data_IF_787915086406
#
_entry.id   IF_787915086406
#
_cell.length_a   1.000
_cell.length_b   1.000
_cell.length_c   1.000
_cell.angle_alpha   90.00
_cell.angle_beta   90.00
_cell.angle_gamma   90.00
#
_symmetry.space_group_name_H-M   'P 1'
#
loop_
_entity.id
_entity.type
_entity.pdbx_description
1 polymer ?
#
# COMPACT_ATOMS: atom_id res chain seq x y z
N UNK A 1 -23.47 -25.24 -36.98
CA UNK A 1 -22.85 -23.60 -36.60
C UNK A 1 -23.26 -23.32 -35.40
N UNK A 2 -24.36 -23.55 -34.23
CA UNK A 2 -24.01 -23.46 -32.76
C UNK A 2 -22.94 -24.45 -32.30
N UNK A 3 -22.33 -25.17 -32.73
CA UNK A 3 -21.69 -26.25 -31.73
C UNK A 3 -20.27 -25.37 -32.04
N UNK A 4 -20.13 -24.74 -33.28
CA UNK A 4 -18.34 -24.02 -33.20
C UNK A 4 -18.49 -22.83 -32.83
N UNK A 5 -19.85 -21.77 -32.51
CA UNK A 5 -19.81 -20.93 -31.78
C UNK A 5 -19.19 -20.78 -30.24
N UNK A 6 -19.51 -22.41 -29.30
CA UNK A 6 -19.33 -23.06 -28.15
C UNK A 6 -17.71 -23.04 -28.33
N UNK A 7 -17.17 -23.88 -29.67
CA UNK A 7 -15.74 -24.07 -28.79
C UNK A 7 -15.03 -22.63 -29.36
N UNK A 8 -15.31 -21.34 -29.97
CA UNK A 8 -15.05 -20.24 -29.89
C UNK A 8 -14.89 -19.58 -28.74
N UNK A 9 -15.78 -19.58 -27.76
CA UNK A 9 -16.30 -18.90 -26.33
C UNK A 9 -15.14 -19.66 -25.41
N UNK A 10 -15.23 -20.99 -25.67
CA UNK A 10 -14.00 -21.92 -24.85
C UNK A 10 -12.42 -20.99 -24.67
N UNK A 11 -12.08 -20.37 -25.68
CA UNK A 11 -10.70 -19.85 -26.02
C UNK A 11 -10.65 -18.68 -25.72
N UNK A 12 -11.32 -18.11 -25.03
CA UNK A 12 -11.14 -16.79 -24.18
C UNK A 12 -10.40 -17.19 -22.78
N UNK A 13 -9.21 -17.40 -22.72
CA UNK A 13 -8.70 -17.65 -21.53
C UNK A 13 -8.26 -16.32 -20.95
N UNK A 14 -9.15 -16.19 -20.51
CA UNK A 14 -8.87 -15.16 -19.51
C UNK A 14 -7.95 -15.65 -18.35
N UNK A 15 -6.52 -14.82 -18.77
CA UNK A 15 -5.52 -14.87 -17.80
C UNK A 15 -5.87 -14.25 -16.52
N UNK A 16 -6.21 -14.89 -15.57
CA UNK A 16 -6.23 -14.38 -14.16
C UNK A 16 -4.99 -13.59 -13.48
N UNK A 17 -4.74 -12.51 -13.51
CA UNK A 17 -3.40 -12.11 -12.78
C UNK A 17 -3.50 -11.80 -11.34
N UNK A 18 -2.37 -12.59 -10.63
CA UNK A 18 -2.59 -11.90 -9.30
C UNK A 18 -2.13 -10.24 -9.12
N UNK A 19 -2.64 -9.59 -8.17
CA UNK A 19 -2.29 -8.43 -8.00
C UNK A 19 -2.13 -8.06 -6.37
N UNK A 20 -1.11 -7.80 -6.54
CA UNK A 20 -1.31 -6.90 -4.84
C UNK A 20 -1.92 -6.08 -4.38
N UNK A 21 -1.71 -6.70 -2.82
CA UNK A 21 -3.29 -5.70 -1.94
C UNK A 21 -2.70 -3.91 -2.32
N UNK A 22 -3.95 -3.30 -2.28
CA UNK A 22 -4.03 -2.33 -2.24
C UNK A 22 -4.90 -1.12 -1.64
N UNK A 23 -3.96 -0.29 -0.74
CA UNK A 23 -4.44 0.43 0.46
C UNK A 23 -5.02 2.08 -0.14
N UNK A 24 -6.18 2.53 0.28
CA UNK A 24 -6.82 3.55 0.17
C UNK A 24 -6.07 4.87 0.59
N UNK A 25 -5.19 4.42 1.89
CA UNK A 25 -4.43 5.54 2.74
C UNK A 25 -2.92 5.30 2.60
N UNK A 26 -2.92 4.65 1.18
CA UNK A 26 -1.36 4.73 0.61
C UNK A 26 -0.13 5.76 1.30
N UNK A 27 -0.59 7.38 1.67
CA UNK A 27 0.22 7.95 2.22
C UNK A 27 0.11 7.60 3.56
N UNK A 28 0.02 6.51 4.41
CA UNK A 28 -0.11 6.06 5.85
C UNK A 28 1.23 5.11 5.58
N UNK A 29 1.22 4.24 4.54
CA UNK A 29 1.85 3.10 4.39
C UNK A 29 3.20 2.92 3.61
N UNK A 30 3.72 4.64 3.08
CA UNK A 30 4.51 4.71 2.31
C UNK A 30 5.66 3.75 2.07
N UNK A 31 6.24 2.94 2.66
CA UNK A 31 7.16 2.22 2.42
C UNK A 31 6.80 0.67 2.45
N UNK A 32 5.12 0.27 1.78
CA UNK A 32 4.58 -1.03 1.07
C UNK A 32 4.86 -0.43 -0.54
N UNK A 33 4.56 1.01 -0.64
CA UNK A 33 5.04 1.46 -1.95
C UNK A 33 6.54 1.87 -2.71
N UNK A 34 6.97 2.28 -1.94
CA UNK A 34 8.25 2.96 -2.16
C UNK A 34 9.34 2.35 -1.09
N UNK A 35 10.11 1.32 -1.43
CA UNK A 35 11.16 1.58 -0.10
C UNK A 35 11.85 2.87 -0.31
N UNK A 36 12.33 3.61 -1.14
CA UNK A 36 13.22 5.16 -0.55
C UNK A 36 12.01 6.21 0.46
N UNK A 37 10.77 5.72 0.99
CA UNK A 37 10.21 6.48 1.75
C UNK A 37 10.73 6.13 3.43
N UNK A 38 11.52 5.52 3.36
CA UNK A 38 11.75 4.73 4.89
C UNK A 38 12.37 5.77 5.52
N UNK A 39 11.53 5.59 6.63
CA UNK A 39 12.55 6.89 7.71
C UNK A 39 12.40 8.87 6.83
N UNK A 40 11.70 8.87 5.95
CA UNK A 40 12.07 10.00 5.53
C UNK A 40 11.36 11.14 6.54
N UNK A 41 10.88 11.12 7.05
CA UNK A 41 10.36 12.19 8.22
C UNK A 41 11.25 12.23 9.51
N UNK A 42 12.43 11.08 9.22
CA UNK A 42 13.05 11.40 10.79
C UNK A 42 12.28 10.57 11.96
N UNK A 43 12.97 9.72 12.97
CA UNK A 43 12.75 9.32 13.78
C UNK A 43 12.18 7.20 13.66
N UNK A 44 11.51 7.18 14.78
CA UNK A 44 11.13 6.14 14.63
C UNK A 44 9.59 5.80 14.34
N UNK A 45 9.09 5.42 13.76
CA UNK A 45 7.57 5.30 13.16
C UNK A 45 7.42 4.12 13.16
N UNK A 46 6.16 3.74 14.17
CA UNK A 46 5.28 2.05 13.68
C UNK A 46 3.91 2.64 12.90
N UNK A 47 3.72 2.08 11.66
CA UNK A 47 2.36 1.53 11.33
C UNK A 47 1.58 0.28 11.00
N UNK A 48 0.14 0.37 11.66
CA UNK A 48 -0.30 -0.82 11.84
C UNK A 48 -1.48 0.20 11.09
N UNK A 49 -2.04 -1.56 10.20
CA UNK A 49 -2.99 -0.68 8.63
C UNK A 49 -4.06 -2.43 8.82
N UNK A 50 -5.15 -2.01 8.41
CA UNK A 50 -6.06 -3.03 8.18
C UNK A 50 -7.15 -2.63 7.48
N UNK A 51 -6.88 -3.27 6.45
CA UNK A 51 -8.23 -3.21 5.13
C UNK A 51 -9.28 -4.08 4.74
N UNK A 52 -10.09 -4.25 4.81
CA UNK A 52 -11.62 -4.92 4.76
C UNK A 52 -12.31 -4.95 3.22
N UNK A 53 -12.39 -5.71 2.69
CA UNK A 53 -12.74 -5.32 0.98
C UNK A 53 -14.35 -5.86 0.94
N UNK A 54 -15.46 -5.48 0.54
CA UNK A 54 -16.24 -6.33 0.43
C UNK A 54 -16.85 -7.19 1.47
N UNK A 55 -17.39 -6.63 3.11
CA UNK A 55 -17.67 -7.01 3.44
C UNK A 55 -18.50 -8.10 4.12
N UNK A 56 -19.36 -8.02 3.12
CA UNK A 56 -20.86 -8.90 3.64
C UNK A 56 -20.17 -10.47 2.61
N UNK A 57 -19.65 -10.47 1.52
CA UNK A 57 -19.17 -11.37 0.54
C UNK A 57 -18.55 -12.08 0.87
N UNK A 58 -18.82 -13.50 1.15
CA UNK A 58 -17.95 -14.63 1.54
C UNK A 58 -16.57 -14.88 0.33
N UNK A 59 -15.77 -15.01 1.34
CA UNK A 59 -14.66 -14.92 0.57
C UNK A 59 -13.89 -13.20 0.40
N UNK A 60 -14.31 -12.19 1.23
CA UNK A 60 -13.85 -11.09 1.49
C UNK A 60 -12.46 -11.07 1.66
N UNK A 61 -11.72 -9.97 0.94
CA UNK A 61 -10.41 -9.64 1.21
C UNK A 61 -9.66 -9.38 2.38
N UNK A 62 -9.29 -9.48 3.17
CA UNK A 62 -8.99 -8.66 4.23
C UNK A 62 -6.96 -8.40 4.94
N UNK A 63 -6.47 -7.92 4.07
CA UNK A 63 -5.20 -7.09 4.47
C UNK A 63 -4.97 -6.71 6.00
N UNK A 64 -3.76 -7.22 6.30
CA UNK A 64 -3.04 -7.05 7.57
C UNK A 64 -1.74 -6.21 7.18
N UNK A 65 -1.45 -5.09 7.76
CA UNK A 65 0.05 -4.61 7.36
C UNK A 65 0.88 -4.18 8.68
N UNK A 66 1.73 -3.96 8.77
CA UNK A 66 2.99 -3.90 9.76
C UNK A 66 3.96 -3.02 9.43
N UNK A 67 4.34 -2.03 9.63
CA UNK A 67 5.69 -1.36 9.27
C UNK A 67 6.43 -0.61 10.41
N UNK A 68 7.39 -1.08 10.63
CA UNK A 68 8.23 -0.08 11.31
C UNK A 68 9.70 0.63 10.65
N UNK A 69 9.40 1.79 10.42
CA UNK A 69 10.95 2.91 9.78
C UNK A 69 11.50 3.36 10.70
N UNK A 70 12.98 3.69 11.07
CA UNK A 70 13.96 4.05 11.92
C UNK A 70 15.04 4.86 11.10
N UNK A 71 15.54 6.70 11.46
CA UNK A 71 16.83 6.17 11.23
C UNK A 71 17.70 5.53 12.00
N UNK A 72 18.87 4.94 11.14
CA UNK A 72 19.91 3.87 11.50
C UNK A 72 21.29 4.97 11.62
N UNK A 73 22.24 5.20 11.31
CA UNK A 73 23.40 5.50 10.64
C UNK A 73 23.66 6.88 10.36
N UNK A 74 23.45 8.12 10.30
CA UNK A 74 24.26 9.06 9.67
C UNK A 74 23.06 9.39 8.68
N UNK A 75 23.64 9.16 6.93
CA UNK A 75 22.17 9.17 5.89
C UNK A 75 21.67 7.39 5.70
N UNK A 76 21.98 6.69 6.88
CA UNK A 76 21.27 5.25 6.31
C UNK A 76 19.84 5.28 7.12
N UNK A 77 19.46 4.67 6.80
CA UNK A 77 18.21 4.23 7.47
C UNK A 77 17.23 2.91 7.18
N UNK A 78 17.09 2.00 8.39
CA UNK A 78 16.27 0.77 8.28
C UNK A 78 14.83 0.78 8.52
N UNK A 79 14.49 -0.16 8.35
CA UNK A 79 12.85 -0.80 8.41
C UNK A 79 12.39 -1.82 8.27
N UNK A 80 11.19 -2.24 8.71
CA UNK A 80 10.77 -3.64 8.50
C UNK A 80 9.03 -3.38 7.86
N UNK A 81 8.56 -4.23 7.16
CA UNK A 81 7.44 -4.38 6.77
C UNK A 81 6.58 -5.81 6.87
N UNK A 82 5.72 -6.13 7.45
CA UNK A 82 5.02 -6.65 7.29
C UNK A 82 3.59 -6.93 6.65
N UNK A 83 3.13 -7.92 6.07
CA UNK A 83 1.86 -7.96 5.53
C UNK A 83 1.24 -9.12 5.27
N UNK A 84 -0.03 -9.46 5.18
CA UNK A 84 -1.00 -10.76 5.51
C UNK A 84 -1.78 -10.62 4.61
N UNK A 85 -2.41 -11.17 3.39
CA UNK A 85 -3.97 -10.80 2.70
C UNK A 85 -4.59 -11.90 2.82
N UNK A 86 -5.83 -12.24 2.59
CA UNK A 86 -6.52 -13.23 2.83
C UNK A 86 -7.88 -13.02 1.78
N UNK A 87 -7.92 -13.72 0.78
CA UNK A 87 -8.93 -13.38 -0.06
C UNK A 87 -9.52 -15.00 -0.47
N UNK A 88 -10.54 -14.38 -1.07
CA UNK A 88 -11.47 -15.20 -1.96
C UNK A 88 -12.16 -16.79 -0.98
N UNK A 89 -12.85 -17.62 -1.89
CA UNK A 89 -13.44 -18.46 -0.61
C UNK A 89 -12.58 -19.80 -0.58
N UNK A 90 -11.23 -19.88 -1.67
CA UNK A 90 -10.80 -20.73 -1.33
C UNK A 90 -9.23 -20.47 0.15
N UNK A 91 -9.60 -19.01 0.59
CA UNK A 91 -8.33 -18.66 1.41
C UNK A 91 -7.16 -18.32 1.04
N UNK A 92 -7.27 -18.03 -0.27
CA UNK A 92 -5.73 -17.41 -0.58
C UNK A 92 -4.99 -16.73 0.20
N UNK A 93 -4.31 -17.16 0.95
CA UNK A 93 -3.33 -16.11 1.81
C UNK A 93 -1.67 -15.82 1.35
N UNK A 94 -1.59 -14.37 1.24
CA UNK A 94 -0.23 -14.33 0.66
C UNK A 94 0.77 -13.44 2.20
N UNK A 95 1.73 -13.51 2.81
CA UNK A 95 2.28 -13.53 3.70
C UNK A 95 3.57 -13.07 3.23
N UNK A 96 3.89 -11.52 3.87
CA UNK A 96 5.02 -11.35 3.15
C UNK A 96 5.49 -10.26 4.01
N UNK A 97 7.08 -10.91 4.34
CA UNK A 97 8.32 -9.76 5.20
C UNK A 97 8.98 -9.04 4.53
N UNK A 98 9.56 -8.28 4.83
CA UNK A 98 10.64 -7.60 4.00
C UNK A 98 11.29 -6.59 5.03
N UNK A 99 12.66 -6.46 4.87
CA UNK A 99 13.70 -5.60 5.38
C UNK A 99 14.29 -4.07 4.50
N UNK A 100 13.55 -3.16 4.87
CA UNK A 100 13.68 -2.18 3.99
C UNK A 100 15.10 -1.23 4.75
N UNK A 101 16.14 -0.68 3.28
CA UNK A 101 17.08 0.06 3.44
C UNK A 101 16.70 0.92 2.56
N UNK A 102 17.08 2.45 3.45
CA UNK A 102 17.67 3.50 2.43
C UNK A 102 18.51 4.35 2.77
N UNK A 103 18.90 4.96 1.76
CA UNK A 103 19.95 5.67 1.74
C UNK A 103 19.84 7.54 1.14
N UNK A 104 19.81 8.30 2.29
CA UNK A 104 20.10 9.92 1.43
C UNK A 104 21.19 10.33 0.70
N UNK A 105 21.32 9.91 -0.07
CA UNK A 105 22.19 10.50 -1.32
C UNK A 105 22.60 12.10 -0.88
N UNK A 106 21.71 12.80 -1.14
CA UNK A 106 21.70 14.00 -1.64
C UNK A 106 21.17 15.04 -0.70
N UNK A 107 21.31 15.89 0.50
CA UNK A 107 20.58 16.37 1.90
C UNK A 107 21.23 17.87 1.77
N UNK A 108 19.94 19.01 1.54
CA UNK A 108 20.40 19.99 1.40
C UNK A 108 19.26 20.89 2.88
N UNK A 109 19.39 21.94 3.00
CA UNK A 109 18.69 22.84 4.07
C UNK A 109 16.84 23.17 3.08
N UNK A 110 16.78 22.69 1.86
CA UNK A 110 15.55 22.57 1.30
C UNK A 110 15.22 21.56 0.64
N UNK A 111 16.27 20.46 0.29
CA UNK A 111 16.07 19.79 -0.73
C UNK A 111 16.08 18.32 0.09
N UNK A 112 16.29 17.23 -0.08
CA UNK A 112 16.66 15.61 0.34
C UNK A 112 16.32 15.05 -1.42
N UNK A 113 17.28 13.94 -1.74
CA UNK A 113 16.95 12.97 -2.63
C UNK A 113 17.12 12.03 -1.66
N UNK A 114 16.52 10.66 -1.94
CA UNK A 114 16.59 9.36 -0.93
C UNK A 114 16.29 7.99 -2.09
N UNK A 115 17.50 6.88 -1.71
CA UNK A 115 16.86 6.05 -2.63
C UNK A 115 17.26 4.80 -1.48
N UNK A 116 16.16 3.43 -2.44
CA UNK A 116 15.89 2.63 -1.09
C UNK A 116 15.47 1.22 -1.77
N UNK A 117 15.84 0.12 -1.27
CA UNK A 117 15.35 -1.18 -1.53
C UNK A 117 14.92 -1.75 -0.54
N UNK A 118 14.11 -2.87 -0.78
CA UNK A 118 13.47 -3.68 0.24
C UNK A 118 13.84 -5.46 0.01
N UNK A 119 14.01 -6.05 0.45
CA UNK A 119 14.60 -7.44 0.43
C UNK A 119 13.41 -8.10 1.14
N UNK A 120 12.45 -8.88 0.68
CA UNK A 120 11.73 -9.87 0.91
C UNK A 120 11.17 -11.08 0.95
N UNK A 121 10.59 -11.95 1.66
CA UNK A 121 10.17 -13.28 1.62
C UNK A 121 8.69 -13.19 1.63
N UNK A 122 7.90 -14.10 0.63
CA UNK A 122 6.71 -13.92 0.33
C UNK A 122 6.32 -15.36 0.31
N UNK A 123 5.49 -15.65 0.59
CA UNK A 123 4.71 -17.15 1.05
C UNK A 123 3.00 -16.90 0.80
N UNK A 124 2.81 -17.73 -0.35
CA UNK A 124 1.53 -17.90 -0.91
C UNK A 124 0.81 -19.34 -0.71
N UNK A 125 -0.41 -19.22 0.49
CA UNK A 125 -0.66 -20.31 0.62
C UNK A 125 -2.23 -20.81 0.45
N UNK A 126 -2.72 -21.79 0.15
CA UNK A 126 -4.48 -22.10 -0.59
C UNK A 126 -4.95 -23.45 0.14
N UNK A 127 -5.75 -22.93 0.89
CA UNK A 127 -6.65 -24.14 1.49
C UNK A 127 -7.23 -25.11 1.00
N UNK A 128 -6.96 -25.96 0.66
CA UNK A 128 -7.50 -27.16 -0.11
C UNK A 128 -8.64 -27.32 0.25
N UNK A 129 -9.17 -27.68 1.67
CA UNK A 129 -9.91 -28.22 1.96
C UNK A 129 -11.40 -27.56 1.77
N UNK A 130 -11.38 -26.74 1.77
CA UNK A 130 -12.68 -25.22 1.05
C UNK A 130 -12.61 -25.52 -0.33
N UNK A 131 -11.92 -26.34 -0.98
CA UNK A 131 -12.28 -26.26 -3.05
C UNK A 131 -13.16 -27.53 -2.39
N UNK A 132 -14.44 -27.31 -3.43
CA UNK A 132 -15.52 -28.35 -3.72
C UNK A 132 -15.55 -28.28 -5.40
N UNK A 133 -15.10 -29.82 -5.98
CA UNK A 133 -14.53 -29.70 -7.22
C UNK A 133 -16.03 -30.42 -7.21
N UNK A 134 -16.49 -30.54 -9.20
CA UNK A 134 -17.11 -30.97 -9.62
C UNK A 134 -17.55 -33.05 -9.59
N UNK A 135 -16.45 -33.58 -9.52
CA UNK A 135 -16.34 -34.71 -8.86
C UNK A 135 -16.95 -35.59 -7.69
N UNK A 136 -16.87 -34.23 -6.62
CA UNK A 136 -17.17 -34.16 -5.31
C UNK A 136 -18.72 -34.40 -5.36
N UNK A 137 -19.49 -33.48 -6.02
CA UNK A 137 -20.80 -33.12 -6.31
C UNK A 137 -21.72 -33.87 -6.43
N UNK A 138 -22.92 -34.58 -5.73
CA UNK A 138 -24.43 -35.47 -6.05
C UNK A 138 -24.83 -34.64 -6.20
N UNK A 139 -25.62 -34.83 -7.29
CA UNK A 139 -26.84 -33.88 -7.78
C UNK A 139 -28.01 -33.86 -6.83
N UNK A 140 -28.31 -34.69 -5.78
CA UNK A 140 -29.36 -34.75 -4.81
C UNK A 140 -28.48 -34.70 -2.82
N UNK A 141 -27.24 -35.55 -3.11
CA UNK A 141 -26.84 -35.40 -1.71
C UNK A 141 -25.78 -34.44 -1.56
N UNK A 142 -25.63 -33.19 -2.28
CA UNK A 142 -24.34 -32.27 -2.12
C UNK A 142 -23.26 -33.05 -2.04
N UNK A 143 -21.90 -32.80 -1.53
CA UNK A 143 -20.27 -32.74 -0.82
C UNK A 143 -20.71 -34.11 -0.72
N UNK A 144 -20.12 -35.21 -1.87
CA UNK A 144 -20.36 -37.13 -1.14
C UNK A 144 -19.14 -37.73 -0.92
N UNK A 145 -18.03 -36.55 -2.01
CA UNK A 145 -16.89 -37.91 -2.70
C UNK A 145 -15.61 -36.93 -1.87
N UNK A 146 -14.30 -37.94 -2.09
CA UNK A 146 -13.17 -37.29 -1.98
C UNK A 146 -12.73 -37.14 -3.45
N UNK A 147 -12.61 -35.95 -3.40
CA UNK A 147 -11.62 -35.31 -5.48
C UNK A 147 -10.62 -36.30 -5.57
N UNK A 148 -10.88 -36.59 -6.75
CA UNK A 148 -9.51 -37.43 -7.41
C UNK A 148 -8.71 -36.34 -7.78
N UNK A 149 -9.04 -34.90 -7.95
CA UNK A 149 -8.38 -34.13 -8.08
C UNK A 149 -7.45 -33.65 -7.42
N UNK A 150 -6.00 -33.73 -7.50
CA UNK A 150 -5.05 -32.97 -6.32
C UNK A 150 -4.31 -31.87 -6.71
N UNK A 151 -3.95 -31.26 -6.16
CA UNK A 151 -3.02 -29.60 -5.66
C UNK A 151 -1.66 -29.97 -5.05
N UNK A 152 -1.27 -30.22 -6.24
CA UNK A 152 0.02 -31.07 -5.65
C UNK A 152 0.96 -30.05 -4.53
N UNK A 153 0.96 -28.73 -4.54
CA UNK A 153 1.12 -27.21 -3.59
C UNK A 153 0.45 -26.65 -3.58
N UNK A 154 0.46 -26.78 -1.63
CA UNK A 154 -0.43 -25.85 -1.35
C UNK A 154 0.39 -24.36 -0.87
N UNK A 155 1.54 -24.68 -0.61
CA UNK A 155 2.00 -23.09 -0.72
C UNK A 155 3.90 -23.15 -1.58
N UNK A 156 3.84 -22.11 -1.95
CA UNK A 156 5.07 -21.40 -2.52
C UNK A 156 5.45 -20.38 -1.66
N UNK A 157 6.80 -20.05 -1.64
CA UNK A 157 7.80 -19.32 -1.01
C UNK A 157 8.95 -19.00 -1.81
N UNK A 158 8.96 -17.27 -2.42
CA UNK A 158 10.11 -17.20 -3.03
C UNK A 158 10.80 -15.36 -2.14
N UNK A 159 11.97 -15.73 -2.58
CA UNK A 159 12.25 -14.13 -2.35
C UNK A 159 12.00 -13.10 -3.32
N UNK A 160 11.66 -11.59 -2.94
CA UNK A 160 11.78 -10.38 -3.31
C UNK A 160 12.24 -9.42 -3.64
N UNK A 161 12.74 -8.65 -4.41
CA UNK A 161 13.11 -7.32 -4.28
C UNK A 161 12.38 -6.07 -4.91
N UNK A 162 12.45 -5.06 -4.24
CA UNK A 162 11.59 -4.00 -4.81
C UNK A 162 12.95 -2.56 -4.45
N UNK A 163 12.59 -1.97 -5.45
CA UNK A 163 13.57 -0.77 -5.11
C UNK A 163 12.92 0.15 -5.49
N UNK A 164 13.23 1.71 -4.90
CA UNK A 164 12.65 2.89 -5.08
C UNK A 164 13.16 4.31 -4.72
N UNK A 165 12.80 5.60 -5.48
CA UNK A 165 13.74 6.93 -5.54
C UNK A 165 12.77 7.20 -5.12
N UNK A 166 13.36 8.73 -3.75
CA UNK A 166 12.53 9.81 -3.68
C UNK A 166 13.09 11.14 -4.09
N UNK A 167 12.45 11.98 -4.47
CA UNK A 167 13.02 13.68 -4.14
C UNK A 167 11.76 14.26 -2.91
N UNK A 168 12.64 15.51 -2.11
CA UNK A 168 11.61 15.90 -1.25
C UNK A 168 12.23 17.10 -1.26
N UNK A 169 11.14 18.80 -1.48
CA UNK A 169 11.85 19.54 -1.53
C UNK A 169 11.06 20.39 -0.48
N UNK A 170 11.58 21.29 0.35
CA UNK A 170 11.01 22.09 1.35
C UNK A 170 10.91 23.73 1.31
N UNK A 171 10.55 24.16 0.92
CA UNK A 171 10.27 25.87 0.99
C UNK A 171 9.30 26.40 2.26
N UNK A 172 10.45 27.65 3.04
CA UNK A 172 9.59 28.53 4.25
C UNK A 172 9.68 29.84 3.60
N UNK A 173 8.65 30.53 2.40
CA UNK A 173 8.08 31.72 2.74
C UNK A 173 7.48 32.92 3.44
N UNK A 174 7.84 33.97 4.00
CA UNK A 174 7.08 34.96 4.38
C UNK A 174 6.51 36.10 3.92
N UNK A 175 5.36 35.48 3.73
CA UNK A 175 4.46 36.37 2.54
C UNK A 175 3.21 37.57 3.45
N UNK A 176 3.64 38.39 3.71
CA UNK A 176 2.43 39.49 3.80
C UNK A 176 2.41 39.28 6.10
N UNK A 177 3.60 38.74 6.02
CA UNK A 177 3.85 38.87 7.86
C UNK A 177 3.73 37.32 8.40
N UNK A 178 2.75 36.21 7.63
CA UNK A 178 2.58 35.09 7.79
C UNK A 178 3.92 34.48 7.43
N UNK A 179 4.23 32.49 7.89
CA UNK A 179 5.06 32.14 7.92
C UNK A 179 4.14 30.74 6.33
N UNK A 180 4.21 30.90 5.47
CA UNK A 180 3.77 29.89 4.36
C UNK A 180 4.96 28.70 4.41
N UNK A 181 4.37 28.01 5.06
CA UNK A 181 5.15 26.86 4.48
C UNK A 181 4.95 25.56 3.79
N UNK A 182 5.44 25.50 2.28
CA UNK A 182 5.52 24.05 1.79
C UNK A 182 6.37 23.31 1.28
N UNK A 183 5.94 21.62 1.30
CA UNK A 183 6.79 21.08 1.33
C UNK A 183 6.23 20.27 -0.46
N UNK A 184 6.47 19.63 -0.94
CA UNK A 184 6.15 18.83 -1.86
C UNK A 184 7.27 17.41 -2.09
N UNK A 185 6.84 15.89 -2.17
CA UNK A 185 7.61 14.84 -2.63
C UNK A 185 7.20 14.49 -3.12
N UNK A 186 8.07 13.87 -4.81
CA UNK A 186 8.03 12.47 -6.17
C UNK A 186 8.84 11.77 -5.36
N UNK A 187 8.02 10.56 -5.73
CA UNK A 187 8.54 9.19 -5.60
C UNK A 187 8.27 8.23 -6.90
N UNK A 188 8.91 7.53 -7.13
CA UNK A 188 9.52 6.47 -7.94
C UNK A 188 9.63 5.26 -7.61
N UNK A 189 9.24 4.03 -8.04
CA UNK A 189 9.73 2.44 -7.51
C UNK A 189 8.96 1.75 -8.04
N UNK A 190 10.20 0.50 -8.28
CA UNK A 190 10.01 -0.94 -8.98
C UNK A 190 9.84 -1.72 -8.33
N UNK A 191 8.77 -2.59 -8.07
CA UNK A 191 8.40 -3.99 -6.61
C UNK A 191 8.60 -4.98 -7.37
N UNK A 192 8.64 -6.26 -7.18
CA UNK A 192 9.17 -7.87 -7.84
C UNK A 192 10.47 -7.20 -8.93
N UNK A 193 11.17 -6.83 -8.95
CA UNK A 193 12.18 -6.66 -9.82
C UNK A 193 13.02 -7.98 -10.15
N UNK A 194 13.22 -9.30 -9.17
CA UNK A 194 13.38 -10.47 -9.75
C UNK A 194 12.41 -11.30 -10.01
N UNK A 195 11.07 -10.73 -10.57
CA UNK A 195 9.93 -11.51 -11.55
C UNK A 195 10.00 -13.07 -10.87
N UNK A 196 9.86 -13.33 -9.80
CA UNK A 196 10.06 -14.46 -9.10
C UNK A 196 8.65 -15.41 -9.49
N UNK A 197 8.84 -16.81 -9.71
CA UNK A 197 8.17 -18.01 -9.91
C UNK A 197 7.07 -17.86 -8.62
N UNK A 198 5.58 -17.26 -9.29
CA UNK A 198 4.19 -17.55 -8.29
C UNK A 198 3.27 -18.36 -8.86
N UNK A 199 3.59 -19.77 -8.53
CA UNK A 199 2.40 -20.29 -9.35
C UNK A 199 2.50 -21.66 -8.69
N UNK A 200 0.99 -22.33 -8.48
CA UNK A 200 0.72 -23.61 -7.54
C UNK A 200 0.51 -24.82 -8.28
N UNK A 201 0.33 -24.30 -9.66
CA UNK A 201 -0.34 -25.27 -10.79
C UNK A 201 0.82 -25.13 -12.11
N UNK A 202 1.56 -24.14 -12.45
CA UNK A 202 2.32 -23.61 -13.44
C UNK A 202 3.57 -23.39 -13.74
N UNK A 203 4.22 -24.22 -13.66
CA UNK A 203 6.02 -23.56 -13.23
C UNK A 203 6.39 -22.41 -14.26
N UNK A 204 5.23 -21.98 -14.92
CA UNK A 204 6.10 -20.65 -16.05
C UNK A 204 5.06 -19.22 -15.66
N UNK A 205 4.87 -19.48 -14.43
CA UNK A 205 4.46 -17.98 -14.30
C UNK A 205 4.93 -17.47 -13.36
N UNK A 206 5.46 -16.02 -13.74
CA UNK A 206 6.09 -15.36 -13.44
C UNK A 206 5.35 -13.63 -12.98
N UNK A 207 5.57 -13.49 -11.61
CA UNK A 207 5.11 -12.31 -10.86
C UNK A 207 5.82 -10.94 -11.83
N UNK A 208 4.50 -10.41 -12.68
CA UNK A 208 5.36 -9.25 -13.01
C UNK A 208 5.21 -8.07 -12.46
N UNK A 209 6.69 -7.02 -12.74
CA UNK A 209 7.15 -5.73 -12.30
C UNK A 209 5.79 -4.92 -12.10
N UNK A 210 5.55 -4.10 -10.78
CA UNK A 210 5.10 -3.53 -10.55
C UNK A 210 5.58 -1.97 -10.14
N UNK A 211 4.78 -1.13 -11.41
CA UNK A 211 5.85 0.68 -11.41
C UNK A 211 4.57 1.12 -10.65
N UNK A 212 5.07 2.21 -9.26
CA UNK A 212 3.88 2.99 -8.61
C UNK A 212 4.98 4.21 -9.34
N UNK A 213 4.36 5.28 -9.57
CA UNK A 213 4.64 6.64 -9.46
C UNK A 213 3.71 7.91 -8.16
N UNK A 214 4.33 8.74 -6.92
CA UNK A 214 3.37 9.11 -6.32
C UNK A 214 3.81 10.35 -6.54
N UNK A 215 2.72 11.21 -5.81
CA UNK A 215 3.60 12.53 -5.24
C UNK A 215 2.41 13.21 -3.98
N UNK A 216 2.72 14.17 -3.35
CA UNK A 216 2.41 14.91 -2.08
C UNK A 216 2.44 16.02 -2.05
N UNK A 217 1.62 17.10 -1.90
CA UNK A 217 1.96 18.43 -1.95
C UNK A 217 1.59 18.91 -0.38
N UNK A 218 2.15 19.39 0.66
CA UNK A 218 2.12 20.37 1.71
C UNK A 218 1.84 21.81 1.77
N UNK A 219 0.84 22.10 2.21
CA UNK A 219 0.56 23.21 2.21
C UNK A 219 0.24 23.48 3.36
N UNK A 220 0.92 24.66 4.46
CA UNK A 220 0.82 25.03 5.58
C UNK A 220 0.09 26.32 5.88
N UNK A 221 -1.12 26.41 5.93
CA UNK A 221 -1.37 27.90 6.18
C UNK A 221 -2.10 28.19 7.45
N UNK A 222 -1.77 29.05 7.96
CA UNK A 222 -2.30 29.02 9.42
C UNK A 222 -2.47 27.79 10.41
N UNK A 223 -3.03 27.09 10.87
CA UNK A 223 -3.10 26.23 11.58
C UNK A 223 -3.94 25.20 10.75
N UNK A 224 -4.22 25.00 9.57
CA UNK A 224 -4.66 23.35 8.60
C UNK A 224 -2.75 23.42 7.76
N UNK A 225 -3.09 22.12 7.16
CA UNK A 225 -2.55 21.91 6.39
C UNK A 225 -3.29 21.11 5.61
N UNK A 226 -3.39 21.34 4.22
CA UNK A 226 -3.90 21.04 3.06
C UNK A 226 -2.84 19.89 2.48
N UNK A 227 -2.94 18.72 2.01
CA UNK A 227 -2.22 17.75 1.29
C UNK A 227 -2.63 17.18 -0.05
N UNK A 228 -2.93 17.55 -1.15
CA UNK A 228 -3.05 16.89 -2.38
C UNK A 228 -1.99 15.99 -2.46
N UNK A 229 -2.61 15.03 -2.82
CA UNK A 229 -1.67 13.79 -3.27
C UNK A 229 -2.09 12.99 -4.42
N UNK A 230 -1.61 11.98 -5.15
CA UNK A 230 -1.69 11.08 -5.98
C UNK A 230 -0.85 10.11 -5.56
N UNK A 231 -1.54 8.84 -6.40
CA UNK A 231 -0.56 7.18 -6.40
C UNK A 231 -1.15 7.08 -8.14
N UNK A 232 0.03 6.40 -8.89
CA UNK A 232 -0.46 5.81 -10.23
C UNK A 232 0.66 4.37 -10.01
N UNK A 233 -0.74 3.58 -9.85
CA UNK A 233 -0.04 2.16 -10.19
C UNK A 233 -0.03 1.52 -11.20
N UNK A 234 0.91 0.75 -11.70
CA UNK A 234 0.97 -0.42 -12.92
C UNK A 234 1.15 -1.29 -12.61
N UNK A 235 0.70 -2.15 -13.21
CA UNK A 235 1.33 -4.21 -12.92
C UNK A 235 0.89 -4.86 -14.04
N UNK A 236 0.90 -5.03 -15.15
CA UNK A 236 0.87 -5.55 -16.32
C UNK A 236 -0.26 -4.79 -17.19
N UNK A 237 -1.46 -5.37 -17.29
CA UNK A 237 -2.38 -4.91 -17.55
C UNK A 237 -3.23 -3.96 -16.80
N UNK A 238 -2.85 -4.63 -15.09
CA UNK A 238 -3.68 -3.48 -14.18
C UNK A 238 -3.25 -2.00 -13.83
N UNK A 239 -4.13 -1.19 -13.98
CA UNK A 239 -3.37 0.25 -13.90
C UNK A 239 -4.40 0.93 -12.46
N UNK A 240 -3.74 1.34 -11.81
CA UNK A 240 -4.99 2.00 -10.86
C UNK A 240 -3.97 3.90 -10.81
N UNK A 241 -4.77 4.42 -10.39
CA UNK A 241 -5.09 5.82 -10.56
C UNK A 241 -5.60 6.93 -9.01
N UNK A 242 -5.24 6.90 -8.23
CA UNK A 242 -5.76 7.72 -6.95
C UNK A 242 -5.12 9.02 -6.79
N UNK A 243 -6.43 10.20 -6.80
CA UNK A 243 -5.80 11.62 -6.52
C UNK A 243 -7.43 11.96 -5.16
N UNK A 244 -6.48 12.87 -4.88
CA UNK A 244 -7.42 13.33 -3.79
C UNK A 244 -6.41 14.39 -3.18
N UNK A 245 -7.04 14.81 -1.50
CA UNK A 245 -6.36 15.58 -0.56
C UNK A 245 -7.36 15.45 1.08
N UNK A 246 -6.41 15.70 1.77
CA UNK A 246 -6.53 15.76 3.17
C UNK A 246 -6.30 17.10 3.49
N UNK A 247 -7.46 17.47 4.69
CA UNK A 247 -6.91 18.64 5.42
C UNK A 247 -7.08 17.78 6.89
N UNK A 248 -5.59 18.70 7.41
CA UNK A 248 -5.36 18.29 8.90
C UNK A 248 -5.15 19.40 9.69
N UNK A 249 -5.61 19.57 10.65
CA UNK A 249 -5.84 20.41 12.28
C UNK A 249 -5.44 20.03 13.15
N UNK A 250 -4.69 20.42 13.88
CA UNK A 250 -4.31 20.01 15.24
C UNK A 250 -4.78 18.56 15.89
N UNK A 251 -5.99 18.42 15.28
CA UNK A 251 -6.48 17.31 16.27
C UNK A 251 -7.11 16.48 15.24
N UNK A 252 -7.68 16.93 14.42
CA UNK A 252 -8.64 16.12 12.96
C UNK A 252 -7.66 15.92 11.87
N UNK A 253 -8.39 15.19 10.79
CA UNK A 253 -7.72 14.90 9.72
C UNK A 253 -9.24 14.50 8.68
N UNK A 254 -9.26 14.88 7.97
CA UNK A 254 -10.46 14.51 7.07
C UNK A 254 -9.98 14.64 5.66
N UNK A 255 -10.05 13.54 4.48
CA UNK A 255 -10.07 13.52 3.47
C UNK A 255 -11.18 13.00 2.28
N UNK A 256 -10.57 13.44 1.14
CA UNK A 256 -11.70 13.07 0.30
C UNK A 256 -10.87 12.90 -1.05
N UNK A 257 -11.06 11.42 -1.94
CA UNK A 257 -10.30 10.96 -2.73
C UNK A 257 -10.85 10.63 -3.83
N UNK A 258 -10.30 10.20 -5.21
CA UNK A 258 -10.96 9.61 -5.92
C UNK A 258 -10.13 8.20 -6.52
N UNK A 259 -11.26 7.35 -6.82
CA UNK A 259 -9.81 5.69 -7.29
C UNK A 259 -10.37 5.31 -8.62
N UNK A 260 -9.86 5.51 -9.81
CA UNK A 260 -10.34 4.78 -10.78
C UNK A 260 -8.98 3.59 -11.18
N UNK A 261 -9.63 1.79 -11.71
CA UNK A 261 -9.00 1.39 -11.09
C UNK A 261 -9.45 0.69 -12.96
N UNK A 262 -8.61 0.39 -13.77
CA UNK A 262 -8.38 -0.34 -14.89
C UNK A 262 -7.71 -1.89 -14.96
N UNK A 263 -8.47 -2.69 -14.55
CA UNK A 263 -8.53 -4.26 -14.63
C UNK A 263 -8.03 -4.98 -15.72
N UNK A 264 -8.47 -3.83 -17.49
CA UNK A 264 -8.16 -4.68 -18.40
C UNK A 264 -8.76 -4.08 -19.62
N UNK A 265 -7.97 -4.01 -20.83
CA UNK A 265 -8.44 -2.84 -21.97
C UNK A 265 -9.78 -3.13 -22.61
N UNK A 266 -10.55 -3.97 -22.20
CA UNK A 266 -11.88 -4.61 -22.60
C UNK A 266 -12.89 -4.27 -21.20
N UNK A 267 -12.57 -4.07 -20.27
CA UNK A 267 -12.80 -4.11 -18.97
C UNK A 267 -13.49 -2.26 -18.24
N UNK A 268 -14.90 -2.14 -18.48
CA UNK A 268 -14.83 -1.13 -17.82
C UNK A 268 -14.32 -0.69 -16.50
N UNK A 269 -13.79 0.91 -16.44
CA UNK A 269 -13.34 1.67 -15.08
C UNK A 269 -13.75 1.43 -14.00
N UNK A 270 -13.61 0.89 -13.10
CA UNK A 270 -14.27 0.83 -11.60
C UNK A 270 -13.86 1.81 -10.74
N UNK A 271 -14.69 2.92 -10.48
CA UNK A 271 -14.21 4.09 -9.86
C UNK A 271 -14.95 3.80 -8.77
N UNK A 272 -14.49 4.39 -7.67
CA UNK A 272 -14.28 4.62 -6.33
C UNK A 272 -14.11 5.60 -5.57
N UNK A 273 -14.85 6.26 -4.68
CA UNK A 273 -15.04 7.79 -3.85
C UNK A 273 -14.10 6.94 -2.29
N UNK A 274 -13.82 7.70 -1.94
CA UNK A 274 -12.80 6.95 -0.77
C UNK A 274 -12.82 8.89 0.29
N UNK A 275 -14.02 8.57 1.29
CA UNK A 275 -13.40 9.07 2.22
C UNK A 275 -13.04 9.22 3.58
N UNK A 276 -11.94 9.80 3.96
CA UNK A 276 -11.24 9.54 5.60
C UNK A 276 -11.72 10.53 6.39
N UNK A 277 -12.03 10.32 7.96
CA UNK A 277 -11.83 11.15 8.54
C UNK A 277 -10.66 10.40 10.02
N UNK A 278 -9.96 11.25 10.41
CA UNK A 278 -8.78 10.88 11.72
C UNK A 278 -8.64 11.80 12.65
N UNK A 279 -8.43 11.42 13.62
CA UNK A 279 -7.25 12.13 14.51
C UNK A 279 -6.27 11.83 15.19
N UNK A 280 -5.65 12.72 15.90
CA UNK A 280 -4.06 12.71 16.36
C UNK A 280 -4.10 13.40 17.71
N UNK A 281 -3.37 12.51 18.32
CA UNK A 281 -3.25 13.17 19.48
C UNK A 281 -1.35 13.03 20.10
N UNK A 282 -0.80 14.61 20.87
CA UNK A 282 0.41 14.76 21.00
C UNK A 282 0.32 13.96 22.26
N UNK A 283 1.72 12.87 22.78
CA UNK A 283 1.41 12.17 23.55
C UNK A 283 2.75 12.89 24.82
N UNK A 284 3.78 13.32 24.39
CA UNK A 284 4.70 14.18 24.58
C UNK A 284 5.26 15.25 23.64
N UNK A 285 6.17 16.32 24.24
CA UNK A 285 6.66 17.34 23.49
C UNK A 285 7.51 16.40 22.30
N UNK A 286 7.20 15.41 21.96
CA UNK A 286 8.23 14.43 20.75
C UNK A 286 7.46 13.27 19.85
N UNK A 287 6.38 13.07 20.56
CA UNK A 287 5.84 12.06 20.26
C UNK A 287 4.50 12.25 19.26
N UNK A 288 3.79 11.48 18.63
CA UNK A 288 2.68 11.66 18.29
C UNK A 288 1.92 10.35 17.90
N UNK A 289 0.30 9.90 18.54
CA UNK A 289 -0.70 9.24 17.92
C UNK A 289 -1.05 9.33 17.04
N UNK A 290 -1.84 8.63 15.56
CA UNK A 290 -2.70 8.80 14.59
C UNK A 290 -3.81 7.97 14.78
N UNK A 291 -4.80 7.67 14.82
CA UNK A 291 -5.77 7.10 14.15
C UNK A 291 -6.55 7.70 12.60
N UNK A 292 -6.77 6.23 12.17
CA UNK A 292 -7.66 7.10 10.74
C UNK A 292 -8.41 6.05 10.04
N UNK A 293 -9.62 6.71 9.80
CA UNK A 293 -10.66 5.58 9.41
C UNK A 293 -10.86 6.13 7.97
N UNK A 294 -11.18 4.94 6.84
CA UNK A 294 -11.65 5.53 5.20
C UNK A 294 -12.21 4.57 5.27
N UNK A 295 -13.83 4.90 4.19
CA UNK A 295 -14.89 4.74 3.54
C UNK A 295 -14.60 4.42 2.23
N UNK A 296 -14.25 3.58 1.70
CA UNK A 296 -14.79 3.25 0.00
C UNK A 296 -15.42 3.16 -0.61
N UNK A 297 -16.68 4.08 -0.81
CA UNK A 297 -17.77 4.10 -1.99
C UNK A 297 -17.41 3.68 -2.97
N UNK A 298 -17.74 2.57 -3.57
CA UNK A 298 -18.23 1.68 -4.51
C UNK A 298 -18.96 2.22 -5.43
N UNK A 299 -18.60 3.36 -6.52
CA UNK A 299 -19.80 3.83 -7.69
C UNK A 299 -19.80 3.11 -9.14
N UNK A 300 -19.15 1.72 -9.43
CA UNK A 300 -19.54 0.51 -10.08
C UNK A 300 -20.33 0.28 -10.13
N UNK A 301 -20.44 -1.00 -11.13
CA UNK A 301 -21.92 -1.82 -11.26
C UNK A 301 -21.89 -2.45 -10.13
N UNK A 302 -21.76 -2.64 -9.26
CA UNK A 302 -21.52 -3.73 -8.17
C UNK A 302 -22.05 -2.45 -6.92
N UNK A 303 -22.22 -1.33 -7.34
CA UNK A 303 -22.90 -0.19 -6.22
C UNK A 303 -23.26 -0.81 -4.39
N UNK A 304 -23.96 -0.86 -4.18
CA UNK A 304 -24.43 -1.25 -2.51
C UNK A 304 -24.41 -2.84 -2.46
N UNK A 305 -24.03 -4.28 -3.92
CA UNK A 305 -23.90 -5.07 -3.56
C UNK A 305 -22.36 -5.61 -2.46
N UNK A 306 -21.57 -4.28 -3.05
CA UNK A 306 -20.00 -4.33 -2.41
C UNK A 306 -19.98 -3.97 -0.88
N UNK A 307 -20.84 -3.55 -0.16
CA UNK A 307 -20.69 -2.75 1.11
C UNK A 307 -19.80 -1.86 1.09
N UNK A 308 -18.45 -1.41 -0.24
CA UNK A 308 -17.57 -0.97 -0.01
C UNK A 308 -16.37 -1.32 0.55
N UNK A 309 -15.28 -0.91 1.10
CA UNK A 309 -13.96 -1.07 1.69
C UNK A 309 -14.08 -0.34 3.09
N UNK A 310 -13.53 -0.55 3.96
CA UNK A 310 -13.16 -0.01 5.48
C UNK A 310 -11.77 -0.38 5.66
N UNK A 311 -10.97 0.73 5.74
CA UNK A 311 -9.63 0.36 6.29
C UNK A 311 -9.02 1.62 7.27
N UNK A 312 -8.54 0.98 8.54
CA UNK A 312 -8.07 1.46 9.60
C UNK A 312 -6.82 1.76 9.61
N UNK A 313 -5.78 3.01 10.18
CA UNK A 313 -4.39 2.81 10.12
C UNK A 313 -3.84 3.48 11.58
N UNK A 314 -3.37 2.76 12.03
CA UNK A 314 -2.62 3.65 13.61
C UNK A 314 -1.43 3.76 13.67
N UNK A 315 -0.83 4.93 13.61
CA UNK A 315 0.56 5.45 13.56
C UNK A 315 0.85 6.44 14.85
N UNK A 316 2.25 5.53 15.25
CA UNK A 316 2.95 6.31 15.91
C UNK A 316 4.43 6.38 15.95
N UNK A 317 4.49 7.76 16.18
CA UNK A 317 5.84 8.56 15.94
C UNK A 317 6.23 8.91 16.92
N UNK A 318 8.01 8.78 17.35
CA UNK A 318 8.69 9.30 17.89
C UNK A 318 9.96 9.88 17.32
N UNK A 319 10.03 10.97 17.69
CA UNK A 319 11.26 11.96 16.99
C UNK A 319 12.27 12.04 17.39
N UNK A 320 12.18 11.57 18.71
CA UNK A 320 13.84 11.17 19.16
C UNK A 320 14.36 10.01 19.31
N UNK A 321 13.91 9.12 18.78
CA UNK A 321 15.00 7.95 19.18
C UNK A 321 14.98 7.48 17.48
N UNK A 322 16.41 7.22 17.48
CA UNK A 322 17.37 6.63 16.58
C UNK A 322 17.86 5.62 16.52
N UNK A 323 17.42 4.25 16.08
CA UNK A 323 18.43 3.12 16.42
C UNK A 323 20.13 3.17 16.95
N UNK A 324 20.88 4.06 16.62
CA UNK A 324 22.41 3.78 17.32
C UNK A 324 23.01 5.80 17.40
N UNK A 325 23.41 5.79 18.37
CA UNK A 325 23.61 7.20 18.95
C UNK A 325 24.70 8.07 18.34
N UNK A 326 24.93 7.96 17.60
CA UNK A 326 25.66 8.42 16.30
C UNK A 326 25.43 9.08 15.38
N UNK A 327 24.10 9.03 15.28
CA UNK A 327 23.23 9.91 13.88
C UNK A 327 22.61 11.78 14.26
N UNK A 328 22.67 11.76 15.52
CA UNK A 328 22.62 13.21 16.05
C UNK A 328 23.02 14.44 15.75
N UNK A 329 24.38 14.02 15.29
CA UNK A 329 25.18 15.50 14.96
C UNK A 329 23.96 16.40 13.54
N UNK A 330 23.02 16.41 13.01
CA UNK A 330 22.41 17.10 12.35
C UNK A 330 20.88 17.74 12.30
N UNK A 331 20.94 17.62 13.75
CA UNK A 331 19.65 18.78 14.47
C UNK A 331 18.74 19.90 13.00
N UNK A 332 19.63 20.29 13.01
CA UNK A 332 19.33 21.56 12.05
C UNK A 332 18.63 21.54 10.75
N UNK A 333 19.28 20.41 10.30
CA UNK A 333 18.73 19.93 8.97
C UNK A 333 17.23 18.71 8.91
N UNK A 334 17.54 18.18 9.99
CA UNK A 334 16.15 17.57 10.01
C UNK A 334 15.07 17.83 10.55
N UNK A 335 15.13 19.23 11.29
CA UNK A 335 13.68 20.31 11.88
C UNK A 335 12.98 20.83 10.11
N UNK A 336 14.05 20.71 9.11
CA UNK A 336 13.17 21.80 8.34
C UNK A 336 12.38 20.29 7.24
N UNK A 337 12.86 19.07 7.09
CA UNK A 337 12.24 17.86 6.17
C UNK A 337 11.15 17.49 7.26
N UNK A 338 10.75 17.89 8.47
CA UNK A 338 9.52 17.29 9.31
C UNK A 338 8.38 17.87 8.61
N UNK A 339 7.43 16.67 7.97
CA UNK A 339 6.14 17.16 7.66
C UNK A 339 5.38 18.14 8.05
N UNK A 340 5.05 19.04 8.08
CA UNK A 340 4.11 19.73 8.37
C UNK A 340 2.87 19.48 9.80
N UNK A 341 2.14 18.37 9.10
CA UNK A 341 1.25 17.47 10.00
C UNK A 341 2.44 17.00 11.36
N UNK A 342 3.35 16.86 11.51
CA UNK A 342 4.29 16.25 12.35
C UNK A 342 4.91 17.62 13.79
N UNK A 343 4.22 19.04 12.63
CA UNK A 343 4.67 19.85 13.42
C UNK A 343 3.23 20.57 14.61
N UNK A 344 2.21 20.16 14.24
CA UNK A 344 1.13 20.44 14.93
C UNK A 344 0.81 19.57 15.75
#
# INVERSE_FOLDING_TARGET
>A
MKKLIFIGLLLISNEIFSQDPNFSQFYNCPTYYNPGMNAIGNGLTVRLHNRIMWSPIPGRNNTYLAAIEAEAIGRFSIGGLAFSDVGGEAFLRTNAGYINCSFRSFETKKSLFQGGFALGLVNKTINKDNFVFSDQLDEVYGKTKTSAYNIPNNSEMYPDLNVGFVFKHVNLKKIRGQYLKYMWTLGFSTNHITSPKDAFINDDFRLPHKCVFHGNFNLLLNHLVYTPSFIFEKQEKFQTFTIGFNTISNIMTFGIWYRNQKVSSNLKKYDSFIFLVGTGVKLKKVSYFKINYSFDMTVSRLKTASYGSHEISLIFHFDNHVLFKGSLNKKNNAKMHKCPSELM
#
